data_IF_107714685786
#
_entry.id   IF_107714685786
#
_cell.length_a   1.000
_cell.length_b   1.000
_cell.length_c   1.000
_cell.angle_alpha   90.00
_cell.angle_beta   90.00
_cell.angle_gamma   90.00
#
_symmetry.space_group_name_H-M   'P 1'
#
loop_
_entity.id
_entity.type
_entity.pdbx_description
1 polymer ?
#
# COMPACT_ATOMS: atom_id res chain seq x y z
N UNK A 1 0.22 4.09 10.25
CA UNK A 1 0.59 2.99 8.85
C UNK A 1 0.71 1.75 9.43
N UNK A 2 0.62 1.20 10.59
CA UNK A 2 0.60 -0.28 11.05
C UNK A 2 -0.52 -1.16 10.93
N UNK A 3 -1.84 -0.63 11.08
CA UNK A 3 -2.64 -0.95 10.78
C UNK A 3 -3.38 -1.49 9.17
N UNK A 4 -2.88 -0.56 8.40
CA UNK A 4 -2.93 -0.65 6.96
C UNK A 4 -1.60 -1.72 5.98
N UNK A 5 -0.99 -1.46 6.85
CA UNK A 5 0.32 -2.87 6.16
C UNK A 5 -0.47 -4.23 7.14
N UNK A 6 -0.75 -4.35 7.89
CA UNK A 6 -1.33 -5.32 8.90
C UNK A 6 -2.50 -6.24 8.12
N UNK A 7 -3.36 -5.57 7.43
CA UNK A 7 -4.52 -5.66 6.53
C UNK A 7 -4.27 -6.09 5.47
N UNK A 8 -3.15 -5.45 4.60
CA UNK A 8 -2.48 -5.50 2.75
C UNK A 8 -1.74 -6.74 3.02
N UNK A 9 -0.80 -7.33 4.06
CA UNK A 9 -0.12 -8.33 4.17
C UNK A 9 -1.04 -9.70 4.23
N UNK A 10 -1.84 -9.79 5.45
CA UNK A 10 -3.32 -10.41 5.38
C UNK A 10 -3.91 -11.03 4.54
N UNK A 11 -3.87 -10.32 3.48
CA UNK A 11 -4.46 -9.99 2.09
C UNK A 11 -3.08 -10.20 1.13
N UNK A 12 -1.83 -11.38 1.08
CA UNK A 12 -1.07 -11.54 0.28
C UNK A 12 -0.89 -10.31 -0.59
N UNK A 13 -1.00 -9.30 0.04
CA UNK A 13 -0.72 -7.99 -1.08
C UNK A 13 0.70 -6.87 -0.82
N UNK A 14 0.56 -6.00 -1.23
CA UNK A 14 1.97 -5.74 -1.10
C UNK A 14 1.48 -3.71 -0.88
N UNK A 15 2.17 -2.88 -0.23
CA UNK A 15 2.09 -1.49 -0.71
C UNK A 15 3.27 -0.75 -0.96
N UNK A 16 3.44 0.41 -1.23
CA UNK A 16 5.01 1.24 -1.66
C UNK A 16 4.20 2.54 -1.84
N UNK A 17 5.30 3.18 -1.02
CA UNK A 17 4.75 4.88 -0.47
C UNK A 17 5.96 5.77 -1.31
N UNK A 18 5.37 6.42 -1.83
CA UNK A 18 6.19 7.63 -2.94
C UNK A 18 5.86 8.97 -2.26
N UNK A 19 6.61 10.02 -1.86
CA UNK A 19 6.24 10.81 -1.61
C UNK A 19 7.37 12.37 -1.76
N UNK A 20 7.09 13.44 -2.54
CA UNK A 20 7.84 14.67 -2.83
C UNK A 20 7.50 15.30 -2.37
N UNK A 21 8.01 16.25 -2.01
CA UNK A 21 8.32 18.16 -1.33
C UNK A 21 6.92 18.72 -2.34
N UNK A 22 5.73 19.40 -1.68
CA UNK A 22 5.18 19.79 -2.81
C UNK A 22 4.54 19.41 -3.66
N UNK A 23 4.42 18.29 -4.18
CA UNK A 23 3.27 16.91 -4.55
C UNK A 23 2.50 16.25 -4.10
N UNK A 24 3.00 15.90 -2.34
CA UNK A 24 2.78 15.46 -2.17
C UNK A 24 2.63 14.29 -1.73
N UNK A 25 2.13 13.01 -0.92
CA UNK A 25 2.16 11.53 -0.93
C UNK A 25 1.16 10.46 -1.80
N UNK A 26 2.19 9.56 -2.16
CA UNK A 26 1.20 8.81 -3.19
C UNK A 26 1.69 7.46 -2.11
N UNK A 27 0.53 6.25 -1.73
CA UNK A 27 0.11 5.03 -1.92
C UNK A 27 0.04 4.54 -2.47
N UNK A 28 0.40 3.20 -2.78
CA UNK A 28 0.35 2.37 -3.88
C UNK A 28 0.26 1.50 -3.42
N UNK A 29 -1.46 0.83 -3.13
CA UNK A 29 -1.17 -0.63 -3.17
C UNK A 29 -1.50 -1.96 -3.50
N UNK A 30 -0.92 -3.01 -4.32
CA UNK A 30 -1.05 -4.29 -4.63
C UNK A 30 -1.96 -5.20 -4.51
N UNK A 31 -3.30 -6.11 -4.50
CA UNK A 31 -3.72 -7.51 -4.11
C UNK A 31 -3.66 -7.59 -5.24
N UNK A 32 -3.73 -9.41 -4.56
CA UNK A 32 -3.50 -10.68 -5.83
C UNK A 32 -5.20 -10.42 -6.25
N UNK A 33 -5.37 -11.05 -7.77
CA UNK A 33 -6.50 -11.14 -8.06
C UNK A 33 -7.23 -12.70 -7.71
N UNK A 34 -8.57 -12.71 -7.42
CA UNK A 34 -8.78 -14.15 -7.49
C UNK A 34 -9.36 -14.37 -8.57
N UNK A 35 -9.82 -15.41 -9.39
CA UNK A 35 -11.00 -15.65 -10.66
C UNK A 35 -11.83 -16.31 -9.99
#
# INVERSE_FOLDING_TARGET
MSISYDIIKKHQGDISVESELDKGTVFTVKLPVQE
#
